data_IF_703171582301
#
_entry.id   IF_703171582301
#
_cell.length_a   1.000
_cell.length_b   1.000
_cell.length_c   1.000
_cell.angle_alpha   90.00
_cell.angle_beta   90.00
_cell.angle_gamma   90.00
#
_symmetry.space_group_name_H-M   'P 1'
#
loop_
_entity.id
_entity.type
_entity.pdbx_description
1 polymer ?
#
# COMPACT_ATOMS: atom_id res chain seq x y z
N UNK A 1 -6.89 -6.81 14.85
CA UNK A 1 -7.54 -6.28 13.52
C UNK A 1 -6.48 -6.31 12.25
N UNK A 2 -6.77 -7.74 11.44
CA UNK A 2 -6.31 -8.21 10.24
C UNK A 2 -6.92 -7.30 9.12
N UNK A 3 -6.55 -6.18 8.73
CA UNK A 3 -6.23 -7.22 7.18
C UNK A 3 -5.86 -5.81 6.45
N UNK A 4 -5.41 -4.65 6.47
CA UNK A 4 -5.59 -3.29 6.19
C UNK A 4 -4.32 -3.50 4.88
N UNK A 5 -3.05 -3.93 5.48
CA UNK A 5 -1.73 -4.10 4.98
C UNK A 5 -2.21 -5.37 3.78
N UNK A 6 -3.55 -6.37 4.01
CA UNK A 6 -3.64 -7.98 3.15
C UNK A 6 -4.31 -6.98 2.15
N UNK A 7 -5.39 -5.93 2.17
CA UNK A 7 -6.12 -5.76 1.42
C UNK A 7 -5.46 -4.72 0.27
N UNK A 8 -4.13 -4.00 0.65
CA UNK A 8 -3.50 -3.06 -0.30
C UNK A 8 -2.24 -4.26 -1.02
N UNK A 9 -2.12 -5.53 -0.91
CA UNK A 9 -1.57 -6.07 -1.46
C UNK A 9 -2.30 -6.93 -2.59
N UNK A 10 -3.27 -6.85 -2.35
CA UNK A 10 -4.41 -7.89 -3.04
C UNK A 10 -4.49 -6.94 -4.20
N UNK A 11 -4.59 -5.71 -3.83
CA UNK A 11 -4.90 -3.92 -4.69
C UNK A 11 -3.68 -3.79 -5.59
N UNK A 12 -2.45 -4.08 -5.12
CA UNK A 12 -0.74 -4.34 -5.67
C UNK A 12 -0.81 -5.67 -6.58
N UNK A 13 -1.64 -6.79 -6.04
CA UNK A 13 -1.18 -7.75 -7.29
C UNK A 13 -2.48 -7.84 -9.09
N UNK A 14 -3.68 -7.02 -8.50
CA UNK A 14 -4.67 -6.65 -9.18
C UNK A 14 -3.78 -5.20 -10.47
N UNK A 15 -3.31 -4.69 -9.87
CA UNK A 15 -2.70 -3.67 -10.82
C UNK A 15 -1.25 -4.25 -11.37
N UNK A 16 -0.82 -5.14 -11.23
CA UNK A 16 0.53 -5.50 -11.41
C UNK A 16 -0.31 -6.64 -12.37
N UNK A 17 -1.15 -7.56 -11.89
CA UNK A 17 -1.14 -8.39 -13.49
C UNK A 17 -1.89 -7.64 -14.32
N UNK A 18 -3.13 -6.38 -14.23
CA UNK A 18 -3.21 -5.70 -15.17
C UNK A 18 -1.87 -4.91 -16.04
N UNK A 19 -1.00 -4.29 -15.59
CA UNK A 19 0.07 -4.03 -16.11
C UNK A 19 0.96 -4.85 -16.85
N UNK A 20 0.87 -6.30 -16.25
CA UNK A 20 1.36 -7.14 -17.28
C UNK A 20 0.91 -7.93 -18.04
N UNK A 21 -0.72 -7.27 -18.26
CA UNK A 21 -1.42 -8.16 -19.41
C UNK A 21 -1.77 -7.50 -20.40
N UNK A 22 -1.24 -5.82 -19.95
CA UNK A 22 -1.24 -4.82 -20.87
C UNK A 22 -0.04 -4.94 -22.49
N UNK A 23 -0.14 -5.11 -23.10
CA UNK A 23 0.91 -4.86 -24.68
C UNK A 23 1.16 -3.68 -24.38
N UNK A 24 2.22 -2.99 -23.93
CA UNK A 24 2.64 -1.70 -23.64
C UNK A 24 3.32 -1.16 -22.98
N UNK A 25 4.15 0.04 -22.94
CA UNK A 25 4.75 0.71 -21.05
C UNK A 25 4.05 1.35 -20.14
N UNK A 26 4.27 0.05 -19.02
CA UNK A 26 3.42 0.38 -17.90
C UNK A 26 4.29 0.74 -16.98
N UNK A 27 4.27 1.93 -16.40
CA UNK A 27 4.67 2.19 -14.86
C UNK A 27 4.61 2.16 -13.41
N UNK A 28 4.49 1.51 -12.78
CA UNK A 28 4.11 1.37 -11.44
C UNK A 28 4.96 1.94 -10.45
N UNK A 29 4.56 2.65 -9.76
CA UNK A 29 5.61 3.38 -8.54
C UNK A 29 4.12 3.16 -7.25
N UNK A 30 5.08 2.82 -6.07
CA UNK A 30 4.76 2.54 -5.11
C UNK A 30 5.48 3.36 -4.17
N UNK A 31 4.98 4.61 -3.15
CA UNK A 31 5.50 5.36 -2.23
C UNK A 31 5.02 4.88 -1.19
N UNK A 32 5.64 4.86 0.18
CA UNK A 32 5.28 4.52 1.28
C UNK A 32 5.48 5.47 2.32
N UNK A 33 4.77 6.38 2.63
CA UNK A 33 4.61 7.55 3.97
C UNK A 33 4.90 7.01 5.33
N UNK A 34 5.48 7.16 6.08
CA UNK A 34 5.20 7.17 7.83
C UNK A 34 4.39 7.98 8.16
N UNK A 35 3.16 8.30 8.69
CA UNK A 35 2.95 9.00 9.51
C UNK A 35 3.06 9.10 10.97
N UNK A 36 3.02 10.45 11.46
CA UNK A 36 2.90 10.14 13.35
C UNK A 36 1.71 9.76 13.90
N UNK A 37 2.02 8.47 14.39
CA UNK A 37 0.86 7.56 15.73
C UNK A 37 0.68 6.52 14.75
N UNK A 38 1.75 6.11 14.30
CA UNK A 38 1.79 4.17 13.97
C UNK A 38 1.32 4.06 12.66
N UNK A 39 0.76 5.03 11.98
CA UNK A 39 -0.05 5.19 10.40
C UNK A 39 1.03 5.40 9.20
N UNK A 40 0.46 4.32 8.52
CA UNK A 40 1.25 3.88 7.25
C UNK A 40 0.55 4.32 5.76
N UNK A 41 0.88 5.62 4.97
CA UNK A 41 0.33 5.78 4.47
C UNK A 41 1.10 5.49 2.78
N UNK A 42 0.30 4.46 1.82
CA UNK A 42 0.62 3.69 0.89
C UNK A 42 0.15 4.14 -0.34
N UNK A 43 1.21 5.56 -0.96
CA UNK A 43 0.22 5.89 -2.66
C UNK A 43 0.97 4.94 -3.32
N UNK A 44 -0.20 4.50 -4.52
CA UNK A 44 0.26 3.65 -5.83
C UNK A 44 -0.32 4.60 -6.92
N UNK A 45 0.79 4.63 -7.88
CA UNK A 45 0.26 5.31 -9.11
C UNK A 45 0.93 4.23 -9.96
N UNK A 46 -0.64 3.90 -10.98
CA UNK A 46 -0.30 2.88 -11.77
C UNK A 46 -1.31 3.70 -13.21
N UNK A 47 -0.80 4.65 -13.63
CA UNK A 47 -1.68 5.62 -14.45
C UNK A 47 -3.01 6.15 -14.09
N UNK A 48 -3.45 5.43 -12.81
CA UNK A 48 -4.41 6.26 -11.94
C UNK A 48 -3.65 6.38 -10.17
N UNK A 49 -4.05 7.51 -9.76
CA UNK A 49 -3.29 7.53 -8.40
C UNK A 49 -4.54 6.89 -7.54
N UNK A 50 -4.31 5.98 -6.44
CA UNK A 50 -4.68 5.23 -5.37
C UNK A 50 -3.60 5.38 -3.89
N UNK A 51 -4.47 5.67 -3.05
CA UNK A 51 -4.26 6.29 -1.77
C UNK A 51 -4.36 5.04 -0.36
N UNK A 52 -3.74 4.85 0.19
CA UNK A 52 -4.10 3.85 0.97
C UNK A 52 -3.85 3.99 2.45
N UNK A 53 -4.78 4.37 3.24
CA UNK A 53 -4.33 4.52 5.05
C UNK A 53 -4.01 2.80 5.76
N UNK A 54 -2.87 2.73 6.21
CA UNK A 54 -2.78 1.77 7.05
C UNK A 54 -2.28 1.68 8.44
N UNK A 55 -3.27 1.24 9.20
CA UNK A 55 -3.18 1.77 10.57
C UNK A 55 -1.93 0.45 10.64
N UNK A 56 -0.57 0.82 11.03
CA UNK A 56 -0.40 0.00 11.90
C UNK A 56 0.27 0.07 13.65
N UNK A 57 -0.94 -1.23 14.22
CA UNK A 57 -0.40 -1.15 15.82
C UNK A 57 0.83 -1.01 15.83
N UNK A 58 1.16 -0.09 16.31
CA UNK A 58 2.74 0.24 16.88
C UNK A 58 2.62 -0.61 18.32
N UNK A 59 2.76 -1.89 18.04
CA UNK A 59 3.22 -2.53 18.93
C UNK A 59 3.28 -1.91 20.93
N UNK A 60 2.27 -1.81 21.52
CA UNK A 60 3.14 -0.77 22.39
C UNK A 60 3.99 -1.18 23.09
N UNK A 61 5.48 -0.71 23.03
CA UNK A 61 6.21 -0.59 24.19
C UNK A 61 5.67 -1.02 25.47
N UNK A 62 5.82 -2.23 25.91
CA UNK A 62 5.40 -2.50 27.19
C UNK A 62 6.55 -2.05 28.06
N UNK A 63 5.15 -1.01 28.89
CA UNK A 63 5.58 -0.47 29.96
C UNK A 63 6.52 -1.65 30.95
N UNK A 64 7.61 -1.52 31.45
CA UNK A 64 8.66 -2.49 32.68
C UNK A 64 9.24 -0.94 33.11
#
# INVERSE_FOLDING_TARGET
MPDQNKMVLDSIQQLYDSLFQHDGYGEMKIEMKFLKKGQKEIIIHCGKQYRYVVDWPEEKGCTE
#
